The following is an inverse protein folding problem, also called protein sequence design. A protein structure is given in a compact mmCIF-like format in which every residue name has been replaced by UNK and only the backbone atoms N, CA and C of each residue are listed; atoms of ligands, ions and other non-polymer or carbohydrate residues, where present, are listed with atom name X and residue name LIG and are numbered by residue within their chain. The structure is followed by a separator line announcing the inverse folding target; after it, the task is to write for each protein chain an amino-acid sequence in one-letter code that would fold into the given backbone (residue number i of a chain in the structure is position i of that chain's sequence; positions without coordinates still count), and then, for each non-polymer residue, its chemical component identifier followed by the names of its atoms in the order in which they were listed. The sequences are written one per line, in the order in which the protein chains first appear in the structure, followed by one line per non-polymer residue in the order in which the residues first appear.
data_IF_807736496873
#
_entry.id   IF_807736496873
#
_cell.length_a   1.000
_cell.length_b   1.000
_cell.length_c   1.000
_cell.angle_alpha   90.00
_cell.angle_beta   90.00
_cell.angle_gamma   90.00
#
_symmetry.space_group_name_H-M   'P 1'
#
loop_
_entity.id
_entity.type
_entity.pdbx_description
1 polymer ?
#
# COMPACT_ATOMS: atom_id res chain seq x y z
N UNK A 1 -8.96 -4.72 5.85
CA UNK A 1 -9.59 -3.55 6.05
C UNK A 1 -10.55 -3.62 4.86
N UNK A 2 -11.50 -3.08 4.78
CA UNK A 2 -12.80 -3.22 4.11
C UNK A 2 -12.26 -1.86 2.63
N UNK A 3 -12.37 -2.37 1.86
CA UNK A 3 -12.03 -1.16 0.34
C UNK A 3 -12.36 0.37 1.15
N UNK A 4 -13.52 0.51 0.91
CA UNK A 4 -14.61 1.68 1.50
C UNK A 4 -13.41 2.47 2.73
N UNK A 5 -12.29 2.20 3.46
CA UNK A 5 -11.62 2.67 4.60
C UNK A 5 -10.34 2.52 4.29
N UNK A 6 -10.00 1.47 3.66
CA UNK A 6 -8.79 2.16 2.78
C UNK A 6 -8.16 2.30 2.23
N UNK A 7 -9.36 3.07 0.95
CA UNK A 7 -9.52 3.99 0.57
C UNK A 7 -9.66 5.43 1.17
N UNK A 8 -9.59 5.56 2.35
CA UNK A 8 -9.70 6.60 2.90
C UNK A 8 -8.55 7.15 3.77
N UNK A 9 -7.28 6.37 3.53
CA UNK A 9 -6.71 7.05 3.90
C UNK A 9 -5.80 7.51 2.11
N UNK A 10 -4.61 8.21 2.60
CA UNK A 10 -4.25 9.04 1.51
C UNK A 10 -2.86 8.59 1.19
N UNK A 11 -2.08 7.38 2.04
CA UNK A 11 -1.37 7.17 2.00
C UNK A 11 -1.16 6.05 3.39
N UNK A 12 -1.10 4.43 2.58
CA UNK A 12 -0.52 3.60 3.66
C UNK A 12 0.78 2.88 3.66
N UNK A 13 1.82 2.85 4.61
CA UNK A 13 2.77 2.36 4.53
C UNK A 13 3.19 0.57 5.16
N UNK A 14 3.47 0.10 4.51
CA UNK A 14 3.74 -1.01 4.81
C UNK A 14 5.22 -1.14 5.41
N UNK A 15 5.27 -2.16 6.65
CA UNK A 15 6.05 -1.81 7.18
C UNK A 15 6.85 -3.53 7.57
N UNK A 16 7.73 -4.03 6.64
CA UNK A 16 7.42 -5.89 6.75
C UNK A 16 9.06 -5.51 8.12
N UNK A 17 8.89 -6.66 8.72
CA UNK A 17 10.10 -6.93 9.50
C UNK A 17 10.78 -8.05 9.02
N UNK A 18 11.88 -8.11 8.45
CA UNK A 18 12.91 -9.08 7.65
C UNK A 18 14.41 -8.79 8.14
N UNK A 19 13.98 -10.07 8.22
CA UNK A 19 15.35 -10.80 9.72
C UNK A 19 16.72 -10.34 8.27
N UNK A 20 17.60 -9.53 9.19
CA UNK A 20 18.62 -8.94 8.50
C UNK A 20 19.91 -8.77 9.32
N UNK A 21 20.25 -9.78 9.44
CA UNK A 21 21.54 -10.03 10.83
C UNK A 21 22.27 -8.60 10.90
N UNK A 22 22.83 -8.39 10.27
CA UNK A 22 23.82 -6.95 10.34
C UNK A 22 22.61 -5.99 10.25
N UNK A 23 21.36 -5.45 10.24
CA UNK A 23 20.42 -4.71 10.67
C UNK A 23 19.81 -4.51 11.95
N UNK A 24 19.81 -6.16 12.36
CA UNK A 24 19.14 -6.22 13.48
C UNK A 24 20.24 -5.90 14.81
N UNK A 25 21.53 -6.96 14.43
CA UNK A 25 22.77 -6.13 15.40
C UNK A 25 23.30 -4.54 15.75
N UNK A 26 22.39 -3.85 14.72
CA UNK A 26 22.64 -2.37 14.72
C UNK A 26 21.74 -2.16 15.65
N UNK A 27 20.84 -2.65 15.36
CA UNK A 27 19.59 -2.19 16.35
C UNK A 27 19.76 -2.48 17.76
N UNK A 28 19.92 -3.75 17.68
CA UNK A 28 20.29 -4.16 19.22
C UNK A 28 21.20 -3.14 19.76
N UNK A 29 22.11 -2.84 19.46
CA UNK A 29 23.71 -2.30 20.20
C UNK A 29 23.01 -1.05 19.92
N UNK A 30 21.87 -0.26 19.44
CA UNK A 30 21.56 0.96 19.88
C UNK A 30 20.43 1.15 20.59
N UNK A 31 19.29 0.66 20.97
CA UNK A 31 18.69 0.03 21.99
C UNK A 31 19.67 -0.23 23.62
N UNK A 32 20.49 -1.34 23.65
CA UNK A 32 21.22 -0.88 24.73
C UNK A 32 22.25 0.07 24.76
N UNK A 33 22.82 1.38 23.75
CA UNK A 33 23.20 1.87 24.00
C UNK A 33 22.19 3.10 24.73
N UNK A 34 20.93 3.03 24.12
CA UNK A 34 20.39 4.46 24.63
C UNK A 34 20.04 3.82 26.01
N UNK A 35 19.73 2.82 26.13
CA UNK A 35 18.91 2.10 27.35
C UNK A 35 20.25 2.61 29.06
N UNK A 36 21.31 2.32 28.50
CA UNK A 36 22.83 3.03 29.59
C UNK A 36 23.14 4.05 29.54
N UNK A 37 22.60 5.31 29.07
CA UNK A 37 22.43 6.69 28.63
C UNK A 37 21.25 7.25 28.95
N UNK A 38 19.90 6.61 29.76
CA UNK A 38 19.16 7.15 29.82
C UNK A 38 18.84 7.24 31.63
N UNK A 39 18.43 8.36 32.05
CA UNK A 39 18.15 8.83 33.22
C UNK A 39 17.40 7.86 33.68
N UNK A 40 17.61 6.98 35.02
CA UNK A 40 16.60 6.12 35.44
C UNK A 40 15.66 7.34 36.10
N UNK A 41 13.94 6.43 35.91
CA UNK A 41 12.88 7.38 36.19
C UNK A 41 12.73 7.23 37.51
N UNK A 42 13.46 6.74 38.79
CA UNK A 42 13.15 7.15 39.93
C UNK A 42 13.78 8.07 40.42
N UNK A 43 15.04 8.59 39.52
CA UNK A 43 15.60 9.62 40.16
C UNK A 43 14.89 11.31 39.47
N UNK A 44 14.03 11.04 38.52
CA UNK A 44 13.30 11.98 37.87
C UNK A 44 12.34 12.23 38.95
N UNK A 45 11.77 10.84 39.08
CA UNK A 45 10.68 11.09 40.04
C UNK A 45 10.33 11.87 41.75
N UNK A 46 12.06 11.34 42.14
CA UNK A 46 12.46 11.73 43.65
C UNK A 46 13.10 13.42 43.41
N UNK A 47 12.84 14.20 41.82
CA UNK A 47 13.67 15.50 41.72
C UNK A 47 14.78 15.52 41.78
N UNK A 48 15.76 14.61 42.01
CA UNK A 48 17.63 14.77 42.06
C UNK A 48 17.53 14.63 40.74
N UNK A 49 16.84 14.00 39.93
CA UNK A 49 17.27 14.90 38.32
C UNK A 49 16.08 15.05 37.11
N UNK A 50 16.70 16.02 36.44
CA UNK A 50 15.64 17.33 35.48
C UNK A 50 15.29 15.90 34.55
N UNK A 51 14.01 16.59 34.17
CA UNK A 51 13.73 15.45 32.36
C UNK A 51 14.15 15.94 31.65
N UNK A 52 14.48 15.21 30.70
CA UNK A 52 15.71 15.06 29.46
C UNK A 52 15.03 16.56 28.73
N UNK A 53 13.94 15.71 28.32
CA UNK A 53 12.65 17.16 27.82
C UNK A 53 12.95 18.61 28.08
N UNK A 54 13.18 19.15 29.29
CA UNK A 54 12.89 20.37 29.62
C UNK A 54 14.20 20.31 29.92
N UNK A 55 15.76 19.93 29.92
CA UNK A 55 17.40 20.26 29.79
C UNK A 55 17.35 20.81 28.56
N UNK A 56 16.38 20.73 27.08
CA UNK A 56 16.33 20.68 25.63
C UNK A 56 15.75 21.39 25.50
N UNK A 57 14.91 22.47 26.53
CA UNK A 57 14.09 23.54 26.41
C UNK A 57 14.74 24.93 25.54
N UNK A 58 14.52 24.99 24.35
CA UNK A 58 15.25 26.67 23.92
C UNK A 58 16.50 25.92 23.30
N UNK A 59 17.02 24.64 23.06
CA UNK A 59 17.88 24.30 22.54
C UNK A 59 17.63 24.17 20.63
N UNK A 60 18.43 24.38 20.27
CA UNK A 60 17.66 24.20 18.32
C UNK A 60 18.25 22.39 18.15
N UNK A 61 20.24 22.30 19.07
CA UNK A 61 20.59 21.20 18.50
C UNK A 61 21.01 20.67 19.98
N UNK A 62 21.18 19.27 19.83
CA UNK A 62 21.55 18.39 20.77
C UNK A 62 22.09 16.56 20.11
N UNK A 63 23.49 16.50 20.86
CA UNK A 63 24.07 15.04 20.52
C UNK A 63 23.29 13.89 20.66
N UNK A 64 23.05 12.97 19.26
CA UNK A 64 22.99 11.66 19.82
C UNK A 64 23.72 10.79 20.35
N UNK A 65 23.59 9.54 20.62
CA UNK A 65 24.05 8.21 20.80
C UNK A 65 25.45 8.09 20.51
N UNK A 66 25.62 8.67 19.06
CA UNK A 66 26.94 8.40 18.11
C UNK A 66 27.72 10.10 18.12
N UNK A 67 26.93 10.98 19.13
CA UNK A 67 28.20 12.31 19.22
C UNK A 67 27.61 13.08 17.89
N UNK A 68 26.32 12.36 17.33
CA UNK A 68 26.42 13.41 15.97
C UNK A 68 25.46 14.57 16.37
N UNK A 69 25.58 15.98 15.67
CA UNK A 69 24.84 17.06 16.13
C UNK A 69 23.11 16.84 15.56
N UNK A 70 21.70 16.32 16.19
CA UNK A 70 20.62 16.35 15.46
C UNK A 70 19.71 17.42 16.08
N UNK A 71 18.56 17.90 15.30
CA UNK A 71 17.52 19.13 16.06
C UNK A 71 16.90 17.96 16.92
N UNK A 72 16.84 18.90 18.10
CA UNK A 72 15.98 18.58 19.19
C UNK A 72 14.76 18.26 19.36
N UNK A 73 14.02 18.06 20.10
CA UNK A 73 12.64 17.64 19.49
C UNK A 73 11.59 18.83 19.68
N UNK A 74 12.02 19.99 20.92
CA UNK A 74 11.57 21.13 21.04
C UNK A 74 11.54 21.72 19.62
N UNK A 75 12.78 21.96 19.13
CA UNK A 75 13.01 23.02 17.51
C UNK A 75 12.27 22.26 17.13
N UNK A 76 11.99 20.99 16.54
CA UNK A 76 11.17 20.72 15.25
C UNK A 76 9.65 20.61 15.65
N UNK A 77 8.97 20.76 16.93
CA UNK A 77 7.90 21.05 17.27
C UNK A 77 7.47 22.89 16.94
N UNK A 78 8.09 23.12 17.21
CA UNK A 78 8.13 25.05 16.93
C UNK A 78 8.50 25.38 15.03
N UNK A 79 9.03 24.40 14.90
CA UNK A 79 9.09 24.71 13.35
C UNK A 79 8.07 23.95 12.59
N UNK A 80 7.53 22.97 13.03
CA UNK A 80 6.40 22.30 12.02
C UNK A 80 5.23 23.23 12.53
N UNK A 81 5.40 23.64 13.98
CA UNK A 81 3.99 24.76 14.48
C UNK A 81 4.37 26.22 13.73
N UNK A 82 5.06 26.55 13.14
CA UNK A 82 5.70 27.98 12.59
C UNK A 82 5.24 27.52 11.21
N UNK A 83 5.46 26.55 10.14
CA UNK A 83 5.35 26.17 9.21
C UNK A 83 3.76 26.26 9.47
N UNK A 84 2.91 25.57 10.04
CA UNK A 84 1.22 25.63 9.99
C UNK A 84 0.74 26.51 9.75
N UNK A 85 1.54 27.78 10.76
CA UNK A 85 0.54 29.28 11.02
C UNK A 85 0.97 29.90 10.15
N UNK A 86 1.87 29.97 9.53
CA UNK A 86 2.34 31.22 8.55
C UNK A 86 2.30 30.46 7.12
N UNK A 87 2.29 29.50 6.44
CA UNK A 87 2.90 29.07 5.34
C UNK A 87 1.13 28.35 4.50
N UNK A 88 0.80 28.75 3.42
CA UNK A 88 -0.57 28.08 2.80
C UNK A 88 0.12 27.77 1.72
N UNK A 89 0.46 27.24 0.95
CA UNK A 89 1.33 26.92 -0.49
C UNK A 89 0.19 26.49 -1.42
N UNK A 90 0.33 27.69 -2.48
CA UNK A 90 -1.00 27.23 -3.30
C UNK A 90 -0.47 26.87 -4.65
N UNK A 91 -1.37 25.80 -5.39
CA UNK A 91 -0.88 24.90 -6.89
C UNK A 91 -1.16 25.41 -7.80
N UNK A 92 -0.88 26.83 -8.23
CA UNK A 92 -1.60 26.99 -9.62
C UNK A 92 -1.20 26.87 -11.10
N UNK A 93 0.34 26.41 -11.03
CA UNK A 93 0.74 26.53 -12.25
C UNK A 93 0.98 25.37 -12.63
N UNK A 94 2.50 24.85 -12.98
CA UNK A 94 2.77 23.79 -13.58
C UNK A 94 2.52 22.62 -12.67
N UNK A 95 3.02 22.80 -11.15
CA UNK A 95 3.04 21.73 -10.49
C UNK A 95 1.61 20.74 -10.69
N UNK A 96 0.27 21.72 -10.43
CA UNK A 96 -1.27 20.97 -10.86
C UNK A 96 -1.53 20.28 -11.94
N UNK A 97 -0.65 20.57 -13.62
CA UNK A 97 -0.63 19.97 -14.55
C UNK A 97 0.13 18.43 -14.60
N UNK A 98 1.51 18.65 -13.52
CA UNK A 98 1.93 17.31 -13.84
C UNK A 98 1.49 16.62 -12.83
N UNK A 99 0.48 16.99 -11.65
CA UNK A 99 -0.31 16.31 -10.51
C UNK A 99 -1.53 15.68 -11.30
N UNK A 100 -2.90 16.57 -12.09
CA UNK A 100 -3.76 15.90 -13.02
C UNK A 100 -3.26 14.97 -14.20
N UNK A 101 -1.75 15.22 -15.06
CA UNK A 101 -1.63 14.05 -16.18
C UNK A 101 -1.18 12.88 -15.25
N UNK A 102 -0.42 12.78 -14.50
CA UNK A 102 -0.12 11.63 -13.53
C UNK A 102 -1.55 10.75 -12.88
N UNK A 103 -2.15 11.41 -12.52
CA UNK A 103 -3.50 10.98 -12.37
C UNK A 103 -4.65 10.32 -13.21
N UNK A 104 -4.45 11.05 -14.37
CA UNK A 104 -5.40 10.76 -15.41
C UNK A 104 -4.29 9.28 -16.14
N UNK A 105 -3.11 9.50 -16.02
CA UNK A 105 -2.28 8.28 -16.63
C UNK A 105 -2.48 6.96 -15.90
N UNK A 106 -2.49 7.07 -14.69
CA UNK A 106 -2.94 6.24 -13.72
C UNK A 106 -4.42 5.56 -13.59
N UNK A 107 -5.38 6.50 -13.90
CA UNK A 107 -6.75 6.20 -14.49
C UNK A 107 -6.82 5.13 -15.74
N UNK A 108 -6.22 5.62 -16.81
CA UNK A 108 -6.36 4.44 -17.98
C UNK A 108 -5.56 3.75 -17.71
N UNK A 109 -4.37 3.31 -17.20
CA UNK A 109 -3.67 2.17 -16.59
C UNK A 109 -4.34 1.05 -15.63
N UNK A 110 -5.03 1.58 -14.44
CA UNK A 110 -6.25 1.14 -13.28
C UNK A 110 -7.65 0.21 -13.91
N UNK A 111 -7.78 0.93 -15.18
CA UNK A 111 -8.88 0.13 -15.96
C UNK A 111 -8.25 -1.35 -16.82
N UNK A 112 -7.20 -1.26 -17.06
CA UNK A 112 -6.95 -3.20 -17.06
C UNK A 112 -6.78 -4.11 -16.53
N UNK A 113 -6.06 -3.22 -15.28
CA UNK A 113 -5.68 -4.30 -13.97
C UNK A 113 -6.71 -4.20 -12.84
N UNK A 114 -7.69 -5.49 -13.24
CA UNK A 114 -8.61 -5.61 -11.88
C UNK A 114 -7.54 -5.98 -10.51
N UNK A 115 -6.68 -5.03 -10.10
CA UNK A 115 -5.94 -5.57 -9.41
C UNK A 115 -5.04 -4.17 -8.56
N UNK A 116 -5.58 -3.17 -8.67
CA UNK A 116 -5.03 -1.64 -7.81
C UNK A 116 -6.01 -1.64 -7.34
N UNK A 117 -5.53 -0.60 -5.93
CA UNK A 117 -6.60 -0.30 -4.73
C UNK A 117 -7.47 0.87 -5.85
N UNK A 118 -8.64 0.64 -5.63
CA UNK A 118 -9.13 1.63 -7.12
C UNK A 118 -8.46 3.18 -6.87
N UNK A 119 -8.18 3.83 -7.96
CA UNK A 119 -7.87 4.40 -7.83
C UNK A 119 -9.08 5.59 -7.76
N UNK A 120 -9.30 6.55 -7.33
CA UNK A 120 -10.40 7.67 -6.39
C UNK A 120 -9.95 9.10 -6.79
N UNK A 121 -11.05 9.97 -7.09
CA UNK A 121 -10.75 11.24 -7.08
C UNK A 121 -10.60 11.61 -6.11
N UNK A 122 -10.08 10.71 -4.28
CA UNK A 122 -9.22 11.06 -3.23
C UNK A 122 -7.72 10.77 -3.20
N UNK A 123 -7.27 10.22 -4.70
CA UNK A 123 -6.10 9.78 -4.23
C UNK A 123 -5.28 11.67 -5.04
N UNK A 124 -5.83 11.70 -5.48
CA UNK A 124 -5.10 13.33 -6.51
C UNK A 124 -5.30 14.34 -5.35
N UNK A 125 -6.22 14.36 -4.29
CA UNK A 125 -6.27 15.05 -3.10
C UNK A 125 -5.12 14.74 -2.08
N UNK A 126 -4.85 13.39 -2.37
CA UNK A 126 -3.36 12.88 -0.94
C UNK A 126 -2.53 13.44 -1.87
N UNK A 127 -2.15 13.36 -3.03
CA UNK A 127 -1.03 13.91 -3.81
C UNK A 127 -0.37 15.45 -3.62
N UNK A 128 -2.22 16.00 -4.02
CA UNK A 128 -2.28 17.64 -3.46
C UNK A 128 -1.48 17.79 -2.54
N UNK A 129 -2.19 17.55 -1.25
CA UNK A 129 -2.12 17.71 0.24
C UNK A 129 -0.43 17.27 0.84
N UNK A 130 -0.09 16.23 0.04
CA UNK A 130 1.38 15.77 0.32
C UNK A 130 2.41 16.67 -0.54
N UNK A 131 1.69 17.22 -1.73
CA UNK A 131 3.01 18.38 -2.43
C UNK A 131 3.13 19.38 -1.55
N UNK A 132 1.83 19.97 -1.07
CA UNK A 132 1.77 21.43 -0.07
C UNK A 132 2.04 20.83 1.21
N UNK A 133 2.00 19.75 1.67
CA UNK A 133 2.97 19.61 2.90
C UNK A 133 4.46 19.49 3.00
N UNK A 134 4.75 19.12 1.79
CA UNK A 134 6.30 19.40 1.40
C UNK A 134 6.62 20.88 1.17
N UNK A 135 5.93 21.98 0.61
CA UNK A 135 6.06 23.22 0.37
C UNK A 135 6.61 23.84 1.34
N UNK A 136 5.03 23.40 2.63
CA UNK A 136 5.03 24.20 3.40
C UNK A 136 6.34 23.86 4.67
N UNK A 137 6.81 22.16 4.51
CA UNK A 137 7.95 22.20 5.36
C UNK A 137 9.31 23.06 5.06
N UNK A 138 9.21 23.83 3.88
CA UNK A 138 10.54 24.57 3.02
C UNK A 138 9.99 25.93 3.34
N UNK A 139 8.74 26.25 4.21
CA UNK A 139 8.44 27.55 3.80
C UNK A 139 8.59 28.35 2.71
N UNK A 140 7.63 27.98 1.78
CA UNK A 140 7.31 28.53 0.46
C UNK A 140 5.88 28.73 0.60
N UNK A 141 5.27 29.92 -0.48
CA UNK A 141 3.85 29.93 -0.47
C UNK A 141 3.36 29.28 -1.48
N UNK A 142 4.59 28.66 -2.67
CA UNK A 142 3.96 27.98 -3.45
C UNK A 142 4.39 26.63 -3.95
N UNK A 143 3.64 26.09 -4.42
CA UNK A 143 4.35 24.53 -4.58
C UNK A 143 4.61 24.22 -5.81
N UNK A 144 6.17 23.59 -5.94
CA UNK A 144 7.10 23.21 -6.86
C UNK A 144 6.74 22.41 -7.21
N UNK A 145 7.17 22.20 -9.21
CA UNK A 145 7.56 20.85 -9.63
C UNK A 145 8.18 19.79 -8.80
N UNK A 146 9.15 19.91 -8.19
CA UNK A 146 9.75 18.73 -7.43
C UNK A 146 8.90 18.19 -6.16
N UNK A 147 7.96 19.65 -5.50
CA UNK A 147 7.25 19.11 -4.48
C UNK A 147 6.27 17.72 -5.08
N UNK A 148 5.38 18.56 -6.64
CA UNK A 148 4.39 17.35 -7.62
C UNK A 148 5.37 16.08 -7.71
N UNK A 149 6.56 15.87 -8.40
CA UNK A 149 7.40 15.05 -8.23
C UNK A 149 7.23 13.93 -7.28
N UNK A 150 8.09 14.66 -5.97
CA UNK A 150 8.37 14.01 -4.62
C UNK A 150 6.86 13.46 -4.22
N UNK A 151 5.67 14.02 -4.40
CA UNK A 151 4.85 13.56 -3.67
C UNK A 151 4.04 11.87 -4.57
N UNK A 152 4.17 12.28 -6.20
CA UNK A 152 3.97 11.43 -7.22
C UNK A 152 4.75 9.87 -6.33
N UNK A 153 6.11 10.20 -6.12
CA UNK A 153 6.85 9.38 -6.16
C UNK A 153 6.54 8.30 -4.99
N UNK A 154 6.21 9.45 -3.77
CA UNK A 154 5.60 8.34 -2.39
C UNK A 154 4.24 7.84 -2.62
N UNK A 155 3.30 8.35 -3.89
CA UNK A 155 2.03 7.53 -4.45
C UNK A 155 2.77 6.13 -4.74
N UNK A 156 3.25 6.77 -6.05
CA UNK A 156 4.15 5.30 -6.42
C UNK A 156 4.86 4.59 -5.56
N UNK A 157 5.66 4.52 -4.73
CA UNK A 157 6.47 3.85 -3.73
C UNK A 157 5.36 2.73 -3.12
N UNK A 158 3.93 3.88 -2.14
CA UNK A 158 2.87 2.92 -1.97
C UNK A 158 2.53 2.01 -2.78
N UNK A 159 1.76 2.31 -4.01
CA UNK A 159 1.05 1.19 -5.08
C UNK A 159 1.88 -0.01 -5.17
N UNK A 160 3.36 0.71 -5.49
CA UNK A 160 4.49 -0.83 -5.48
C UNK A 160 4.19 -1.98 -4.02
N UNK A 161 4.69 -1.14 -2.93
CA UNK A 161 4.94 -2.11 -1.90
C UNK A 161 3.15 -2.67 -1.55
N UNK A 162 1.80 -1.75 -2.19
CA UNK A 162 0.53 -2.30 -2.12
C UNK A 162 0.45 -3.73 -2.93
N UNK A 163 1.12 -3.41 -4.43
CA UNK A 163 1.19 -4.80 -5.20
C UNK A 163 1.96 -5.70 -4.70
N UNK A 164 2.51 -5.46 -4.29
CA UNK A 164 3.73 -6.83 -3.54
C UNK A 164 3.29 -7.15 -2.81
N UNK A 165 2.50 -6.67 -1.77
CA UNK A 165 1.98 -7.39 -0.28
C UNK A 165 0.81 -8.55 -0.92
N UNK A 166 0.35 -8.03 -2.22
CA UNK A 166 -1.67 -8.60 -2.65
C UNK A 166 -2.45 -7.90 -1.37
N UNK A 167 -2.05 -6.60 -0.94
CA UNK A 167 -2.96 -6.25 0.20
C UNK A 167 -4.40 -5.64 -1.17
N UNK A 168 -5.17 -6.79 -1.88
CA UNK A 168 -6.38 -6.68 -2.34
C UNK A 168 -7.37 -6.48 -1.37
N UNK A 169 -8.06 -5.44 -1.91
CA UNK A 169 -8.97 -4.95 -0.92
C UNK A 169 -10.13 -5.30 -0.89
N UNK A 170 -10.83 -6.72 -2.15
CA UNK A 170 -12.18 -6.56 -2.58
C UNK A 170 -12.07 -7.86 -2.63
N UNK A 171 -11.29 -8.85 -2.00
CA UNK A 171 -12.30 -10.25 -1.61
C UNK A 171 -11.30 -10.75 -0.23
N UNK A 172 -12.89 -10.74 0.34
CA UNK A 172 -13.27 -11.76 1.69
C UNK A 172 -12.58 -13.29 1.47
N UNK A 173 -12.69 -13.49 0.05
CA UNK A 173 -12.41 -15.03 -0.20
C UNK A 173 -11.15 -15.60 0.60
N UNK A 174 -10.06 -14.97 0.68
CA UNK A 174 -8.78 -15.19 0.67
C UNK A 174 -7.69 -15.78 -0.06
N UNK A 175 -8.09 -15.99 -1.46
CA UNK A 175 -7.35 -16.67 -2.65
C UNK A 175 -6.63 -15.58 -3.42
N UNK A 176 -5.32 -16.34 -3.49
CA UNK A 176 -4.32 -15.65 -4.43
C UNK A 176 -5.03 -15.17 -6.13
N UNK A 177 -4.18 -13.95 -6.37
CA UNK A 177 -4.78 -13.01 -7.61
C UNK A 177 -4.63 -14.32 -8.66
N UNK A 178 -3.44 -14.77 -9.06
CA UNK A 178 -3.25 -16.06 -10.22
C UNK A 178 -4.93 -17.05 -10.14
N UNK A 179 -4.63 -17.51 -8.78
CA UNK A 179 -6.14 -18.40 -8.58
C UNK A 179 -7.29 -17.47 -8.83
N UNK A 180 -7.53 -16.47 -9.07
CA UNK A 180 -8.93 -15.85 -8.81
C UNK A 180 -8.48 -15.55 -10.81
N UNK A 181 -7.53 -15.11 -11.49
CA UNK A 181 -7.76 -15.08 -12.67
C UNK A 181 -7.91 -15.76 -13.45
N UNK A 182 -6.99 -17.19 -13.00
CA UNK A 182 -7.54 -18.57 -13.48
C UNK A 182 -8.77 -19.01 -13.50
N UNK A 183 -9.49 -19.15 -12.40
CA UNK A 183 -10.86 -19.13 -11.90
C UNK A 183 -11.74 -18.10 -13.13
N UNK A 184 -11.84 -16.96 -13.45
CA UNK A 184 -12.51 -16.49 -13.96
C UNK A 184 -11.93 -16.82 -15.51
N UNK A 185 -11.03 -17.08 -16.00
CA UNK A 185 -10.54 -17.24 -17.89
C UNK A 185 -11.34 -19.03 -17.64
N UNK A 186 -11.32 -19.98 -16.79
CA UNK A 186 -12.01 -21.36 -16.68
C UNK A 186 -13.15 -21.50 -16.84
N UNK A 187 -13.79 -20.58 -16.04
CA UNK A 187 -15.35 -19.86 -16.22
C UNK A 187 -16.05 -19.95 -17.59
N UNK A 188 -15.05 -18.29 -17.98
CA UNK A 188 -15.46 -18.11 -19.30
C UNK A 188 -15.43 -19.41 -20.53
N UNK A 189 -14.10 -19.98 -20.13
CA UNK A 189 -13.98 -21.27 -21.00
C UNK A 189 -15.03 -22.31 -20.94
N UNK A 190 -15.25 -22.55 -19.50
CA UNK A 190 -16.05 -23.59 -19.49
C UNK A 190 -17.81 -22.82 -19.78
N UNK A 191 -18.24 -21.63 -19.67
CA UNK A 191 -19.72 -20.98 -20.53
C UNK A 191 -19.34 -20.98 -21.68
N UNK A 192 -18.68 -20.61 -22.44
CA UNK A 192 -18.02 -20.84 -24.19
C UNK A 192 -18.52 -22.27 -24.29
N UNK A 193 -17.95 -23.47 -23.85
CA UNK A 193 -18.19 -24.98 -24.42
C UNK A 193 -20.00 -25.12 -24.21
N UNK A 194 -20.20 -24.60 -23.12
CA UNK A 194 -21.83 -25.14 -22.75
C UNK A 194 -22.66 -24.68 -23.49
N UNK A 195 -22.88 -23.14 -24.28
CA UNK A 195 -22.90 -22.68 -25.52
C UNK A 195 -23.34 -23.26 -26.69
N UNK A 196 -22.00 -23.21 -26.88
CA UNK A 196 -21.89 -24.56 -28.09
C UNK A 196 -22.27 -26.04 -28.33
N UNK A 197 -21.91 -26.84 -26.95
CA UNK A 197 -22.25 -27.97 -27.26
C UNK A 197 -23.95 -28.09 -26.83
N UNK A 198 -24.58 -26.91 -26.41
CA UNK A 198 -26.35 -27.00 -26.32
C UNK A 198 -26.53 -27.62 -24.81
N UNK A 199 -25.65 -26.76 -24.05
CA UNK A 199 -26.07 -26.86 -22.79
C UNK A 199 -25.32 -27.53 -21.20
N UNK A 200 -24.51 -28.90 -21.96
CA UNK A 200 -23.58 -29.76 -20.86
C UNK A 200 -21.92 -29.73 -21.68
N UNK A 201 -21.39 -29.28 -21.24
CA UNK A 201 -19.90 -29.89 -20.92
C UNK A 201 -18.96 -30.85 -20.73
N UNK A 202 -18.23 -32.05 -21.15
CA UNK A 202 -17.56 -33.05 -20.53
C UNK A 202 -16.11 -32.31 -20.21
N UNK A 203 -15.79 -32.85 -19.17
CA UNK A 203 -14.28 -32.54 -18.45
C UNK A 203 -13.42 -32.44 -19.60
N UNK A 204 -13.01 -33.40 -20.35
CA UNK A 204 -11.99 -33.65 -21.33
C UNK A 204 -12.25 -32.54 -22.12
N UNK A 205 -13.60 -31.80 -22.34
CA UNK A 205 -13.24 -30.65 -23.44
C UNK A 205 -12.72 -29.23 -22.57
N UNK A 206 -13.28 -29.63 -21.26
CA UNK A 206 -12.35 -28.50 -20.87
C UNK A 206 -11.12 -28.35 -20.48
N UNK A 207 -10.73 -29.49 -20.01
CA UNK A 207 -8.98 -29.78 -20.30
C UNK A 207 -8.01 -29.25 -21.93
N UNK A 208 -9.17 -29.74 -22.66
CA UNK A 208 -8.75 -29.27 -23.95
C UNK A 208 -8.75 -27.89 -24.36
N UNK A 209 -9.39 -27.05 -23.87
CA UNK A 209 -9.67 -25.79 -24.39
C UNK A 209 -8.79 -24.76 -22.73
N UNK A 210 -8.56 -25.47 -21.88
CA UNK A 210 -7.56 -25.11 -20.73
C UNK A 210 -6.40 -25.42 -21.15
N UNK A 211 -6.01 -26.28 -22.22
CA UNK A 211 -4.45 -26.29 -22.20
C UNK A 211 -3.84 -25.84 -23.82
N UNK A 212 -5.04 -25.20 -23.97
CA UNK A 212 -4.60 -24.12 -25.29
C UNK A 212 -4.48 -23.07 -24.88
N UNK A 213 -5.27 -22.64 -23.59
CA UNK A 213 -4.29 -21.36 -22.81
C UNK A 213 -3.29 -21.46 -21.30
N UNK A 214 -2.71 -22.70 -21.57
CA UNK A 214 -1.74 -23.21 -21.08
C UNK A 214 -1.80 -22.97 -19.21
N UNK A 215 -3.04 -23.68 -19.16
CA UNK A 215 -3.34 -24.18 -17.91
C UNK A 215 -3.08 -25.60 -17.57
N UNK A 216 -2.36 -25.88 -16.63
CA UNK A 216 -2.73 -27.56 -16.11
C UNK A 216 -3.81 -27.94 -15.48
N UNK A 217 -3.95 -29.13 -15.88
CA UNK A 217 -5.47 -29.75 -15.68
C UNK A 217 -5.48 -30.12 -14.13
N UNK A 218 -4.25 -29.92 -13.01
CA UNK A 218 -4.59 -30.07 -11.58
C UNK A 218 -4.95 -28.19 -11.06
N UNK A 219 -4.91 -27.36 -12.38
CA UNK A 219 -5.35 -25.80 -11.47
C UNK A 219 -6.75 -26.19 -12.16
N UNK A 220 -6.99 -26.70 -13.03
CA UNK A 220 -8.63 -26.30 -13.45
C UNK A 220 -9.83 -27.62 -12.95
N UNK A 221 -9.37 -28.64 -12.36
CA UNK A 221 -9.73 -29.39 -11.26
C UNK A 221 -10.07 -28.45 -10.32
N UNK A 222 -9.12 -27.92 -9.45
CA UNK A 222 -9.03 -27.12 -8.33
C UNK A 222 -10.52 -26.13 -8.75
N UNK A 223 -10.10 -25.90 -9.43
CA UNK A 223 -11.13 -24.18 -9.95
C UNK A 223 -12.95 -24.67 -10.34
N UNK A 224 -12.94 -26.10 -10.96
CA UNK A 224 -13.80 -26.74 -10.63
C UNK A 224 -15.09 -27.00 -9.70
N UNK A 225 -13.70 -28.24 -8.82
CA UNK A 225 -14.72 -28.12 -7.44
C UNK A 225 -14.34 -26.76 -6.46
N UNK A 226 -14.41 -25.53 -6.65
CA UNK A 226 -14.48 -24.20 -6.09
C UNK A 226 -15.84 -23.74 -6.64
N UNK A 227 -15.83 -24.04 -7.61
CA UNK A 227 -17.19 -22.91 -8.18
C UNK A 227 -18.31 -24.37 -8.03
N UNK A 228 -17.91 -25.38 -7.56
CA UNK A 228 -18.70 -26.71 -7.73
C UNK A 228 -19.57 -26.35 -6.21
N UNK A 229 -18.42 -25.92 -5.09
CA UNK A 229 -18.59 -26.02 -3.75
C UNK A 229 -19.47 -24.20 -3.85
N UNK A 230 -19.21 -23.40 -4.78
CA UNK A 230 -20.02 -22.11 -4.34
C UNK A 230 -21.32 -22.12 -5.32
N UNK A 231 -21.76 -22.94 -5.63
CA UNK A 231 -22.90 -23.17 -6.69
C UNK A 231 -22.85 -22.62 -7.62
N UNK A 232 -21.73 -22.27 -8.49
CA UNK A 232 -22.30 -21.21 -10.01
C UNK A 232 -21.86 -22.26 -10.80
N UNK A 233 -21.33 -23.99 -10.63
CA UNK A 233 -21.36 -24.54 -11.90
C UNK A 233 -22.02 -26.07 -10.85
N UNK A 234 -22.54 -27.16 -11.65
CA UNK A 234 -23.46 -28.41 -10.73
C UNK A 234 -22.71 -29.32 -11.46
N UNK A 235 -22.66 -30.28 -11.44
CA UNK A 235 -22.05 -31.79 -11.99
C UNK A 235 -22.99 -32.84 -11.76
N UNK A 236 -24.38 -32.83 -12.68
CA UNK A 236 -25.25 -33.88 -12.64
C UNK A 236 -24.87 -35.68 -12.97
N UNK A 237 -23.79 -35.55 -13.46
CA UNK A 237 -22.92 -36.69 -13.64
C UNK A 237 -21.40 -36.67 -13.46
N UNK A 238 -20.80 -37.67 -13.73
CA UNK A 238 -19.38 -37.81 -13.35
C UNK A 238 -19.06 -37.24 -14.89
N UNK A 239 -18.05 -36.48 -14.65
CA UNK A 239 -17.58 -35.87 -15.43
C UNK A 239 -17.81 -34.84 -16.57
N UNK A 240 -19.41 -34.55 -16.59
CA UNK A 240 -20.37 -33.75 -16.81
C UNK A 240 -20.57 -32.46 -15.77
N UNK A 241 -20.59 -31.05 -16.48
CA UNK A 241 -20.54 -30.17 -15.74
C UNK A 241 -21.69 -29.24 -16.72
N UNK A 242 -22.64 -28.63 -15.90
CA UNK A 242 -23.69 -27.27 -16.10
C UNK A 242 -23.49 -26.28 -15.27
N UNK A 243 -23.47 -25.26 -15.89
CA UNK A 243 -23.88 -24.01 -15.49
C UNK A 243 -25.30 -24.18 -14.50
N UNK A 244 -24.93 -23.51 -13.12
CA UNK A 244 -26.37 -23.49 -12.31
C UNK A 244 -27.40 -22.97 -12.65
#
# INVERSE_FOLDING_TARGET
LPQPLITRFDIVWMIKDDVIESRDRQIGDHIIRMKRLGIPEHLIESGEEVEPKDTQKGKIYSRNVEGEEILTTDFVQKYVAYCKRNFYPDCDEEPRKILVDYYTHQRKEGQGSGNTVSLTARSIEGTLRMAEARARLFLRKDVTEEDAKQSIAMDKLWRYLSDEADLNTDDYSGIPKRTQSAERMILSIVRNLIRELGGECVTTDIYNAAAEQSFDEDTVDRVLSTCRQRGTLWCPRLDLWRVA
#
